data_IF_297747270475
#
_entry.id   IF_297747270475
#
_cell.length_a   1.000
_cell.length_b   1.000
_cell.length_c   1.000
_cell.angle_alpha   90.00
_cell.angle_beta   90.00
_cell.angle_gamma   90.00
#
_symmetry.space_group_name_H-M   'P 1'
#
loop_
_entity.id
_entity.type
_entity.pdbx_description
1 polymer ?
#
# COMPACT_ATOMS: atom_id res chain seq x y z
N UNK A 1 45.30 55.62 38.06
CA UNK A 1 44.30 54.55 37.85
C UNK A 1 43.70 54.23 36.09
N UNK A 2 44.10 53.59 35.68
CA UNK A 2 43.33 53.63 34.05
C UNK A 2 43.46 51.98 34.25
N UNK A 3 42.34 51.58 33.88
CA UNK A 3 41.55 50.29 33.31
C UNK A 3 41.62 50.23 31.84
N UNK A 4 42.70 49.15 31.87
CA UNK A 4 42.35 48.72 30.12
C UNK A 4 40.85 48.41 30.12
N UNK A 5 40.21 47.81 29.22
CA UNK A 5 39.52 47.26 28.95
C UNK A 5 39.80 46.30 28.03
N UNK A 6 39.84 44.73 27.98
CA UNK A 6 39.81 43.43 27.14
C UNK A 6 38.69 43.56 26.34
N UNK A 7 38.87 44.21 24.78
CA UNK A 7 37.92 43.62 23.51
C UNK A 7 38.08 42.11 23.65
N UNK A 8 37.29 41.23 23.96
CA UNK A 8 36.81 40.39 23.97
C UNK A 8 36.20 39.43 22.35
N UNK A 9 36.80 39.79 21.69
CA UNK A 9 36.81 39.11 19.82
C UNK A 9 35.96 37.72 20.47
N UNK A 10 34.53 37.51 19.97
CA UNK A 10 34.29 36.38 19.78
C UNK A 10 34.54 35.87 17.99
N UNK A 11 35.08 34.81 18.03
CA UNK A 11 35.38 33.64 16.55
C UNK A 11 33.70 34.12 16.11
N UNK A 12 33.75 34.57 14.69
CA UNK A 12 32.62 34.80 13.90
C UNK A 12 32.86 33.89 12.93
N UNK A 13 31.91 33.06 12.30
CA UNK A 13 31.19 32.85 10.54
C UNK A 13 31.28 33.77 9.79
N UNK A 14 31.50 34.03 8.59
CA UNK A 14 31.65 34.39 7.38
C UNK A 14 30.07 34.47 6.86
N UNK A 15 29.51 35.36 6.15
CA UNK A 15 28.26 34.95 5.82
C UNK A 15 27.89 33.82 4.40
N UNK A 16 29.51 34.38 3.50
CA UNK A 16 29.91 33.40 2.49
C UNK A 16 29.53 31.55 2.83
N UNK A 17 30.48 31.30 4.27
CA UNK A 17 30.31 29.65 4.90
C UNK A 17 28.99 29.60 5.07
N UNK A 18 28.49 30.33 6.19
CA UNK A 18 26.74 30.18 6.09
C UNK A 18 26.19 29.74 4.89
N UNK A 19 26.61 30.35 4.03
CA UNK A 19 25.90 30.23 2.57
C UNK A 19 26.28 28.77 1.98
N UNK A 20 27.13 28.73 1.98
CA UNK A 20 27.90 27.30 1.64
C UNK A 20 27.23 26.28 1.89
N UNK A 21 27.44 26.03 3.32
CA UNK A 21 26.49 24.99 4.50
C UNK A 21 25.08 24.99 4.13
N UNK A 22 24.24 26.25 4.15
CA UNK A 22 23.21 26.03 3.87
C UNK A 22 22.61 25.29 2.43
N UNK A 23 23.54 25.74 1.47
CA UNK A 23 23.58 25.22 -0.10
C UNK A 23 23.60 23.18 -0.01
N UNK A 24 24.69 23.05 0.52
CA UNK A 24 24.95 21.48 0.61
C UNK A 24 23.89 20.87 1.66
N UNK A 25 23.39 21.48 2.88
CA UNK A 25 22.20 20.94 3.43
C UNK A 25 20.69 21.05 2.59
N UNK A 26 20.82 22.18 1.74
CA UNK A 26 19.37 21.74 0.83
C UNK A 26 19.52 20.72 -0.14
N UNK A 27 20.67 20.53 -0.70
CA UNK A 27 21.20 19.60 -2.01
C UNK A 27 20.80 18.01 -1.34
N UNK A 28 21.37 17.86 0.50
CA UNK A 28 21.03 16.81 0.95
C UNK A 28 19.81 16.28 1.15
N UNK A 29 19.42 17.16 1.76
CA UNK A 29 17.24 17.41 2.12
C UNK A 29 16.68 16.53 0.48
N UNK A 30 17.25 17.38 -0.79
CA UNK A 30 16.28 17.09 -1.83
C UNK A 30 17.21 15.20 -2.35
N UNK A 31 17.92 14.43 -2.12
CA UNK A 31 18.08 13.52 -2.27
C UNK A 31 17.65 12.51 -1.12
N UNK A 32 17.51 12.99 0.40
CA UNK A 32 17.06 12.15 1.09
C UNK A 32 15.76 12.10 1.36
N UNK A 33 15.14 12.75 0.81
CA UNK A 33 13.49 12.31 0.28
C UNK A 33 13.01 11.68 -0.71
N UNK A 34 12.87 10.21 -0.15
CA UNK A 34 12.32 8.82 -1.19
C UNK A 34 11.13 9.39 -0.95
N UNK A 35 10.53 8.53 -2.56
CA UNK A 35 9.25 8.78 -2.75
C UNK A 35 8.36 7.65 -1.95
N UNK A 36 7.47 7.62 -0.96
CA UNK A 36 7.09 6.88 0.20
C UNK A 36 5.63 6.82 -0.75
N UNK A 37 5.43 7.16 -2.02
CA UNK A 37 4.17 6.32 -2.55
C UNK A 37 4.84 4.51 -2.92
N UNK A 38 5.66 4.71 -2.92
CA UNK A 38 5.72 2.78 -3.70
C UNK A 38 5.45 1.85 -1.86
N UNK A 39 6.00 2.41 -0.91
CA UNK A 39 5.49 1.76 0.44
C UNK A 39 4.26 1.78 1.00
N UNK A 40 3.38 3.16 0.26
CA UNK A 40 2.19 2.79 0.58
C UNK A 40 1.30 1.83 -0.35
N UNK A 41 1.58 1.82 -1.55
CA UNK A 41 0.74 0.95 -2.44
C UNK A 41 0.99 -0.65 -2.16
N UNK A 42 2.28 -0.98 -1.64
CA UNK A 42 2.69 -2.12 -1.63
C UNK A 42 1.89 -2.72 0.32
N UNK A 43 2.11 -1.61 1.19
CA UNK A 43 1.11 -1.76 2.14
C UNK A 43 -0.40 -2.34 1.98
N UNK A 44 -0.87 -1.51 0.75
CA UNK A 44 -1.99 -1.80 0.36
C UNK A 44 -2.36 -2.73 -0.43
N UNK A 45 -1.63 -3.16 -1.23
CA UNK A 45 -1.37 -4.47 -1.63
C UNK A 45 -1.17 -5.52 -0.78
N UNK A 46 -0.49 -5.44 0.63
CA UNK A 46 -0.97 -6.51 1.44
C UNK A 46 -1.93 -7.25 1.94
N UNK A 47 -3.08 -5.44 2.07
CA UNK A 47 -4.42 -5.84 2.38
C UNK A 47 -5.33 -6.69 1.54
N UNK A 48 -5.26 -6.54 0.38
CA UNK A 48 -5.61 -7.18 -0.81
C UNK A 48 -5.42 -8.51 -0.82
N UNK A 49 -4.09 -9.01 -0.59
CA UNK A 49 -3.41 -10.54 -0.49
C UNK A 49 -4.03 -11.11 0.92
N UNK A 50 -4.10 -10.50 1.59
CA UNK A 50 -4.52 -10.79 3.06
C UNK A 50 -6.52 -11.30 2.78
N UNK A 51 -7.51 -10.46 2.28
CA UNK A 51 -8.59 -10.74 1.78
C UNK A 51 -8.83 -11.72 1.07
N UNK A 52 -7.92 -11.98 -0.11
CA UNK A 52 -7.93 -13.03 -1.48
C UNK A 52 -7.48 -14.32 -0.77
N UNK A 53 -6.62 -14.52 0.41
CA UNK A 53 -6.15 -15.63 1.31
C UNK A 53 -7.62 -15.56 2.29
N UNK A 54 -8.03 -15.00 2.82
CA UNK A 54 -9.04 -15.06 3.86
C UNK A 54 -10.21 -15.97 2.80
N UNK A 55 -10.59 -15.22 1.47
CA UNK A 55 -12.05 -15.88 0.58
C UNK A 55 -11.07 -17.29 0.33
N UNK A 56 -10.00 -17.31 -0.34
CA UNK A 56 -9.66 -18.56 -0.07
C UNK A 56 -9.62 -19.68 0.90
N UNK A 57 -9.61 -19.55 1.79
CA UNK A 57 -9.57 -20.44 3.02
C UNK A 57 -11.31 -20.62 3.30
N UNK A 58 -12.09 -19.95 2.88
CA UNK A 58 -13.51 -20.12 3.03
C UNK A 58 -13.80 -21.05 1.95
N UNK A 59 -13.60 -20.56 0.92
CA UNK A 59 -14.07 -21.39 -0.50
C UNK A 59 -13.17 -22.67 -0.54
N UNK A 60 -12.25 -22.98 0.21
CA UNK A 60 -11.67 -24.53 0.93
C UNK A 60 -12.65 -24.89 1.46
N UNK A 61 -12.95 -24.48 2.83
CA UNK A 61 -13.82 -24.79 3.56
C UNK A 61 -15.01 -25.31 2.91
N UNK A 62 -16.04 -24.38 2.53
CA UNK A 62 -17.16 -24.77 1.43
C UNK A 62 -16.74 -25.97 0.51
N UNK A 63 -15.89 -26.06 -0.01
CA UNK A 63 -15.32 -27.52 -1.13
C UNK A 63 -15.54 -28.65 -0.01
N UNK A 64 -14.51 -28.67 1.02
CA UNK A 64 -14.89 -29.40 1.84
C UNK A 64 -16.23 -29.87 1.99
N UNK A 65 -17.20 -29.16 2.64
CA UNK A 65 -18.46 -29.38 2.87
C UNK A 65 -19.60 -29.51 1.67
N UNK A 66 -19.52 -28.90 0.55
CA UNK A 66 -20.48 -29.20 -0.59
C UNK A 66 -19.93 -29.91 -1.94
N UNK A 67 -18.39 -30.15 -2.08
CA UNK A 67 -17.94 -30.84 -3.03
C UNK A 67 -17.85 -29.91 -4.08
N UNK A 68 -18.05 -28.47 -3.92
CA UNK A 68 -18.23 -27.54 -5.19
C UNK A 68 -17.38 -26.07 -4.49
N UNK A 69 -16.91 -25.21 -5.08
CA UNK A 69 -16.66 -23.97 -4.70
C UNK A 69 -18.06 -23.14 -5.49
N UNK A 70 -17.88 -21.92 -4.71
CA UNK A 70 -19.44 -21.19 -5.09
C UNK A 70 -19.09 -19.86 -5.29
N UNK A 71 -19.97 -18.87 -6.34
CA UNK A 71 -19.70 -17.66 -6.67
C UNK A 71 -20.49 -16.89 -5.58
N UNK A 72 -20.92 -17.26 -4.46
CA UNK A 72 -21.67 -16.71 -3.74
C UNK A 72 -21.30 -16.34 -2.36
N UNK A 73 -21.43 -15.25 -1.98
CA UNK A 73 -20.73 -14.85 -0.76
C UNK A 73 -21.46 -15.19 0.48
N UNK A 74 -22.76 -15.16 0.53
CA UNK A 74 -23.78 -15.78 1.41
C UNK A 74 -23.43 -17.22 1.61
N UNK A 75 -23.10 -18.30 0.64
CA UNK A 75 -23.29 -19.50 0.87
C UNK A 75 -21.51 -19.37 1.46
N UNK A 76 -20.59 -18.58 1.42
CA UNK A 76 -19.32 -18.34 2.06
C UNK A 76 -19.53 -18.07 3.09
N UNK A 77 -20.20 -17.32 3.89
CA UNK A 77 -20.19 -16.44 4.85
C UNK A 77 -19.05 -15.32 4.76
N UNK A 78 -18.43 -15.61 3.22
CA UNK A 78 -17.77 -13.95 3.54
C UNK A 78 -18.42 -12.49 3.44
N UNK A 79 -17.57 -12.06 4.87
CA UNK A 79 -18.67 -10.45 4.72
C UNK A 79 -17.09 -9.78 4.28
N UNK A 80 -17.06 -9.07 3.24
CA UNK A 80 -16.59 -7.75 2.69
C UNK A 80 -16.84 -6.86 3.55
N UNK A 81 -15.18 -6.18 4.06
CA UNK A 81 -15.05 -4.95 4.93
C UNK A 81 -15.71 -4.16 4.08
N UNK A 82 -16.10 -3.27 4.83
CA UNK A 82 -16.91 -2.04 3.92
C UNK A 82 -16.15 -0.99 2.87
N UNK A 83 -16.45 -1.25 1.49
CA UNK A 83 -15.18 -0.22 1.11
C UNK A 83 -15.70 1.39 1.25
N UNK A 84 -14.70 2.24 0.96
CA UNK A 84 -14.12 3.89 0.52
C UNK A 84 -15.42 3.91 0.41
N UNK A 85 -16.03 4.23 -0.78
CA UNK A 85 -16.89 4.03 -1.48
C UNK A 85 -18.26 4.30 -0.71
N UNK A 86 -18.63 3.46 0.05
CA UNK A 86 -19.32 3.13 1.00
C UNK A 86 -19.18 3.68 2.65
N UNK A 87 -17.95 4.21 2.58
CA UNK A 87 -17.96 4.97 4.08
C UNK A 87 -16.99 4.20 5.31
N UNK A 88 -16.49 3.09 4.61
CA UNK A 88 -15.64 2.15 4.74
C UNK A 88 -14.59 2.30 5.17
N UNK A 89 -13.16 1.71 5.37
CA UNK A 89 -11.91 1.52 5.23
C UNK A 89 -11.13 0.62 3.84
N UNK A 90 -12.06 -0.54 3.49
CA UNK A 90 -11.33 -1.14 2.78
C UNK A 90 -11.14 -0.65 0.85
N UNK A 91 -9.80 -1.07 0.58
CA UNK A 91 -9.20 0.31 -0.74
C UNK A 91 -9.89 -0.93 -2.01
N UNK A 92 -9.86 -2.09 -1.67
CA UNK A 92 -9.71 -3.10 -2.45
C UNK A 92 -11.58 -3.57 -2.53
N UNK A 93 -12.04 -4.09 -4.05
CA UNK A 93 -13.29 -4.28 -4.09
C UNK A 93 -13.39 -5.96 -4.67
N UNK A 94 -13.74 -6.90 -3.71
CA UNK A 94 -13.25 -8.22 -3.67
C UNK A 94 -14.53 -8.77 -5.16
N UNK A 95 -14.68 -9.38 -5.99
CA UNK A 95 -15.32 -10.30 -6.60
C UNK A 95 -14.95 -12.14 -7.05
N UNK A 96 -15.60 -12.45 -7.02
CA UNK A 96 -15.32 -14.30 -7.74
C UNK A 96 -16.02 -13.71 -9.11
N UNK A 97 -14.54 -14.19 -10.41
CA UNK A 97 -15.09 -13.97 -11.34
C UNK A 97 -15.40 -15.47 -11.71
N UNK A 98 -15.02 -16.67 -11.45
CA UNK A 98 -15.65 -18.20 -11.86
C UNK A 98 -15.33 -18.68 -10.74
N UNK A 99 -16.74 -20.07 -10.31
CA UNK A 99 -16.93 -20.65 -9.36
C UNK A 99 -17.28 -22.16 -10.10
N UNK A 100 -16.24 -23.31 -10.34
CA UNK A 100 -16.74 -24.51 -10.49
C UNK A 100 -16.83 -25.73 -9.59
N UNK A 101 -16.94 -26.95 -10.12
CA UNK A 101 -16.64 -27.71 -9.43
C UNK A 101 -15.34 -28.33 -8.67
N UNK A 102 -14.31 -27.26 -10.04
CA UNK A 102 -13.08 -28.39 -9.47
C UNK A 102 -12.09 -26.50 -9.71
N UNK A 103 -12.78 -26.13 -10.00
CA UNK A 103 -11.77 -24.44 -10.43
C UNK A 103 -12.35 -23.47 -9.69
N UNK A 104 -11.80 -22.27 -8.72
CA UNK A 104 -12.13 -20.80 -8.63
C UNK A 104 -10.86 -20.00 -8.57
N UNK A 105 -11.54 -18.67 -9.02
CA UNK A 105 -10.93 -17.56 -8.88
C UNK A 105 -11.54 -16.36 -8.74
N UNK A 106 -10.88 -15.77 -8.24
CA UNK A 106 -11.33 -14.85 -7.68
C UNK A 106 -10.04 -13.30 -7.74
N UNK A 107 -10.53 -12.64 -8.02
CA UNK A 107 -10.40 -11.12 -7.84
C UNK A 107 -10.30 -9.44 -6.71
N UNK A 108 -9.05 -9.08 -6.63
CA UNK A 108 -9.20 -7.63 -5.88
C UNK A 108 -9.03 -6.55 -6.28
N UNK A 109 -9.68 -5.55 -6.96
CA UNK A 109 -9.28 -4.50 -7.65
C UNK A 109 -9.25 -3.08 -6.63
N UNK A 110 -8.57 -2.68 -6.76
CA UNK A 110 -8.25 -1.37 -6.19
C UNK A 110 -9.86 0.14 -6.31
N UNK A 111 -10.17 0.33 -5.49
CA UNK A 111 -11.16 1.48 -5.56
C UNK A 111 -10.44 3.08 -5.89
N UNK A 112 -9.52 3.01 -5.55
CA UNK A 112 -8.35 4.30 -5.72
C UNK A 112 -7.41 3.82 -6.67
N UNK A 113 -7.19 4.75 -7.52
CA UNK A 113 -5.87 4.84 -8.41
C UNK A 113 -4.52 5.59 -7.61
N UNK A 114 -3.34 4.71 -7.49
CA UNK A 114 -2.70 5.61 -6.14
C UNK A 114 -1.42 5.98 -7.37
N UNK A 115 -1.51 6.07 -8.66
CA UNK A 115 -0.38 7.03 -9.18
C UNK A 115 -1.26 7.95 -10.60
N UNK A 116 -2.53 7.92 -10.54
CA UNK A 116 -3.26 8.72 -11.09
C UNK A 116 -2.84 8.22 -12.89
N UNK A 117 -2.42 7.00 -12.68
CA UNK A 117 -2.47 6.34 -14.33
C UNK A 117 -3.47 6.32 -15.27
N UNK A 118 -4.95 6.25 -14.58
CA UNK A 118 -6.41 5.59 -14.84
C UNK A 118 -6.05 4.08 -14.76
N UNK A 119 -5.16 3.29 -14.41
CA UNK A 119 -4.79 1.60 -14.29
C UNK A 119 -4.84 1.19 -12.64
N UNK A 120 -6.31 0.46 -12.33
CA UNK A 120 -6.42 0.05 -10.83
C UNK A 120 -5.56 -1.06 -10.53
N UNK A 121 -4.82 -1.22 -9.87
CA UNK A 121 -4.46 -2.15 -9.01
C UNK A 121 -4.91 -3.05 -9.22
N UNK A 122 -4.80 -4.36 -9.33
CA UNK A 122 -5.61 -5.72 -9.20
C UNK A 122 -4.93 -7.23 -9.31
N UNK A 123 -5.32 -7.76 -7.94
CA UNK A 123 -4.90 -8.87 -7.78
C UNK A 123 -5.66 -10.00 -7.83
N UNK A 124 -5.05 -11.55 -8.00
CA UNK A 124 -5.88 -12.20 -8.29
C UNK A 124 -5.06 -13.49 -7.76
N UNK A 125 -6.60 -14.56 -7.19
CA UNK A 125 -6.07 -15.55 -6.52
C UNK A 125 -7.16 -16.91 -7.67
N UNK A 126 -6.29 -18.04 -7.10
CA UNK A 126 -6.52 -19.35 -8.07
C UNK A 126 -6.68 -20.37 -6.84
N UNK A 127 -7.26 -21.39 -7.33
CA UNK A 127 -7.57 -22.66 -6.69
C UNK A 127 -6.10 -23.34 -5.89
N UNK A 128 -4.77 -22.99 -6.53
CA UNK A 128 -3.95 -23.15 -5.82
C UNK A 128 -3.21 -22.47 -4.95
N UNK A 129 -3.95 -21.54 -4.76
CA UNK A 129 -2.96 -20.52 -3.97
C UNK A 129 -2.22 -19.54 -4.68
N UNK A 130 -2.35 -19.61 -5.86
CA UNK A 130 -1.55 -18.59 -6.67
C UNK A 130 -2.08 -17.25 -6.73
N UNK A 131 -1.50 -16.38 -5.61
CA UNK A 131 -1.73 -14.85 -5.52
C UNK A 131 -0.67 -14.06 -6.96
N UNK A 132 -1.25 -13.10 -7.89
CA UNK A 132 -0.80 -13.03 -9.07
C UNK A 132 -0.89 -11.60 -8.76
N UNK A 133 -0.61 -10.96 -9.09
CA UNK A 133 -1.07 -9.31 -9.55
C UNK A 133 -1.00 -8.93 -11.21
N UNK A 134 -1.95 -8.50 -11.49
CA UNK A 134 -2.35 -8.81 -13.20
C UNK A 134 -2.22 -7.50 -13.65
N UNK A 135 -2.25 -6.48 -12.62
CA UNK A 135 -2.43 -5.20 -13.04
C UNK A 135 -1.45 -4.48 -12.00
N UNK A 136 -0.23 -3.84 -11.99
CA UNK A 136 0.47 -3.36 -10.91
C UNK A 136 0.51 -1.68 -11.39
N UNK A 137 0.55 -1.31 -9.92
CA UNK A 137 0.76 0.31 -9.30
C UNK A 137 1.34 0.52 -8.06
#
# INVERSE_FOLDING_TARGET
MKKQKSNWYADAYSMTEILIVLCIIGILLLMVLPSQTSVITQAKSIEAQSMLNHLYGLEKNHFYRHSRYTADFDELGFEPALTIDQGGQAVYRIEIIEASTNSFKATATSLSDFDDDGNYNTWEIDQKKVLKETVKD
#
